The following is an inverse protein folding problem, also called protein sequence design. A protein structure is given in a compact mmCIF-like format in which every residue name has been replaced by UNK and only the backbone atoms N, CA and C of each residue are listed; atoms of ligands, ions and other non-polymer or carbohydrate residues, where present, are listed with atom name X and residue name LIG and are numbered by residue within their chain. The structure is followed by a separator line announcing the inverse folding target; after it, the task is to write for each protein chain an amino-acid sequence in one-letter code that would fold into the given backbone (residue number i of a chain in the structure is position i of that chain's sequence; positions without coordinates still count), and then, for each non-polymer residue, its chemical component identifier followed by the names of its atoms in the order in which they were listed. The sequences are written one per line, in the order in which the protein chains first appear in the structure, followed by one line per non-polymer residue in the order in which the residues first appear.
data_IF_292822997713
#
_entry.id   IF_292822997713
#
_cell.length_a   1.000
_cell.length_b   1.000
_cell.length_c   1.000
_cell.angle_alpha   90.00
_cell.angle_beta   90.00
_cell.angle_gamma   90.00
#
_symmetry.space_group_name_H-M   'P 1'
#
loop_
_entity.id
_entity.type
_entity.pdbx_description
1 polymer ?
#
# COMPACT_ATOMS: atom_id res chain seq x y z
N UNK A 1 21.17 2.69 0.41
CA UNK A 1 20.82 1.22 -0.84
C UNK A 1 19.44 1.41 -1.77
N UNK A 2 20.15 0.98 -2.77
CA UNK A 2 19.47 1.57 -3.94
C UNK A 2 17.93 0.16 -3.47
N UNK A 3 16.47 0.36 -3.77
CA UNK A 3 15.46 -0.32 -3.38
C UNK A 3 15.09 -1.05 -4.85
N UNK A 4 14.63 -2.57 -4.18
CA UNK A 4 14.77 -3.48 -5.30
C UNK A 4 13.51 -3.49 -6.16
N UNK A 5 13.27 -3.75 -6.89
CA UNK A 5 12.03 -4.12 -8.19
C UNK A 5 10.80 -4.66 -7.19
N UNK A 6 9.25 -4.12 -7.14
CA UNK A 6 8.29 -4.33 -6.62
C UNK A 6 8.06 -5.57 -6.25
N UNK A 7 8.59 -6.24 -7.74
CA UNK A 7 7.81 -7.13 -8.20
C UNK A 7 8.17 -8.52 -7.47
N UNK A 8 9.56 -8.39 -6.51
CA UNK A 8 10.09 -8.87 -5.99
C UNK A 8 9.07 -9.36 -4.58
N UNK A 9 8.64 -8.34 -4.02
CA UNK A 9 7.87 -8.80 -2.81
C UNK A 9 6.62 -8.86 -3.02
N UNK A 10 6.43 -8.51 -4.34
CA UNK A 10 4.68 -9.08 -4.36
C UNK A 10 3.90 -10.52 -4.28
N UNK A 11 4.54 -11.17 -4.29
CA UNK A 11 4.39 -12.62 -4.09
C UNK A 11 3.48 -12.97 -2.80
N UNK A 12 2.67 -13.56 -2.66
CA UNK A 12 1.95 -13.94 -1.69
C UNK A 12 2.51 -15.20 -1.41
N UNK A 13 3.66 -14.97 -0.49
CA UNK A 13 4.63 -16.63 0.10
C UNK A 13 4.55 -16.12 1.65
N UNK A 14 5.26 -17.80 1.98
CA UNK A 14 5.33 -17.12 3.79
C UNK A 14 4.82 -17.04 4.98
N UNK A 15 4.90 -17.20 6.48
CA UNK A 15 4.59 -16.75 6.97
C UNK A 15 4.18 -14.99 7.34
N UNK A 16 3.20 -14.73 7.93
CA UNK A 16 3.08 -13.09 8.45
C UNK A 16 4.84 -13.12 9.41
N UNK A 17 5.36 -12.06 9.45
CA UNK A 17 6.00 -11.12 9.83
C UNK A 17 5.94 -10.08 10.61
N UNK A 18 5.09 -9.78 11.55
CA UNK A 18 4.55 -8.58 11.98
C UNK A 18 4.84 -8.32 13.28
N UNK A 19 5.57 -9.10 14.11
CA UNK A 19 5.19 -8.97 15.24
C UNK A 19 6.46 -8.11 15.92
N UNK A 20 5.84 -6.83 16.18
CA UNK A 20 6.51 -5.64 16.18
C UNK A 20 5.66 -5.22 17.99
N UNK A 21 6.19 -4.69 18.73
CA UNK A 21 5.84 -3.31 20.01
C UNK A 21 6.45 -2.50 20.10
N UNK A 22 6.19 -1.04 20.24
CA UNK A 22 7.21 -0.06 20.62
C UNK A 22 6.71 -0.07 21.96
N UNK A 23 5.44 -0.51 23.00
CA UNK A 23 5.18 -0.07 23.97
C UNK A 23 5.64 -1.17 25.25
N UNK A 24 5.85 -2.52 24.64
CA UNK A 24 6.66 -3.93 25.14
C UNK A 24 7.48 -4.40 24.84
N UNK A 25 8.61 -4.04 24.71
CA UNK A 25 9.38 -4.06 24.26
C UNK A 25 10.10 -6.65 24.65
N UNK A 26 9.22 -6.65 25.35
CA UNK A 26 9.04 -8.52 25.41
C UNK A 26 8.84 -9.22 24.42
N UNK A 27 7.78 -8.75 23.72
CA UNK A 27 7.46 -9.45 23.07
C UNK A 27 7.42 -8.43 21.40
N UNK A 28 8.61 -7.45 21.53
CA UNK A 28 9.41 -6.86 20.19
C UNK A 28 10.28 -7.82 19.58
N UNK A 29 9.79 -8.84 18.75
CA UNK A 29 10.89 -9.88 18.13
C UNK A 29 11.30 -9.62 16.82
N UNK A 30 10.39 -8.11 16.18
CA UNK A 30 11.06 -7.22 14.26
C UNK A 30 11.96 -6.52 15.26
N UNK A 31 12.99 -6.21 15.06
CA UNK A 31 13.71 -4.89 15.64
C UNK A 31 14.38 -4.38 14.03
N UNK A 32 14.56 -2.72 14.34
CA UNK A 32 14.84 -1.86 13.32
C UNK A 32 14.22 -2.15 12.15
N UNK A 33 12.95 -2.14 12.37
CA UNK A 33 11.83 -1.79 10.93
C UNK A 33 12.01 -0.79 10.67
N UNK A 34 11.83 0.22 9.58
CA UNK A 34 11.17 1.27 9.22
C UNK A 34 10.29 1.59 8.85
N UNK A 35 10.04 3.14 9.32
CA UNK A 35 8.85 3.41 9.06
C UNK A 35 7.88 3.18 8.07
N UNK A 36 6.46 3.09 7.64
CA UNK A 36 6.08 2.85 6.24
C UNK A 36 5.63 4.81 5.69
N UNK A 37 6.21 4.87 4.77
CA UNK A 37 6.46 6.26 3.94
C UNK A 37 4.38 6.66 4.01
N UNK A 38 3.88 5.64 3.53
CA UNK A 38 2.19 6.22 3.71
C UNK A 38 1.73 6.34 5.31
N UNK A 39 1.48 8.18 5.10
CA UNK A 39 0.96 8.35 6.41
C UNK A 39 -0.65 8.74 6.40
N UNK A 40 -0.73 8.97 5.44
CA UNK A 40 -2.55 9.71 5.79
C UNK A 40 -3.42 8.06 4.85
N UNK A 41 -4.23 8.17 5.60
CA UNK A 41 -5.25 6.74 5.14
C UNK A 41 -6.83 7.36 4.35
N UNK A 42 -6.85 8.52 5.03
CA UNK A 42 -8.23 9.31 4.74
C UNK A 42 -8.12 10.97 4.07
N UNK A 43 -8.86 10.86 3.08
CA UNK A 43 -8.35 12.05 2.60
C UNK A 43 -9.69 13.20 1.96
N UNK A 44 -10.00 14.16 2.26
CA UNK A 44 -11.05 14.94 1.63
C UNK A 44 -11.91 14.94 3.00
N UNK A 45 -13.30 15.58 2.81
CA UNK A 45 -14.11 15.55 4.09
C UNK A 45 -14.71 14.25 4.30
N UNK A 46 -14.02 13.87 5.24
CA UNK A 46 -15.30 12.93 6.72
C UNK A 46 -16.82 12.79 7.18
N UNK A 47 -16.84 14.06 7.05
CA UNK A 47 -18.49 14.16 7.82
C UNK A 47 -19.37 14.40 6.40
N UNK A 48 -18.87 14.73 5.45
CA UNK A 48 -20.06 14.83 4.00
C UNK A 48 -20.63 13.46 3.75
N UNK A 49 -21.82 13.70 3.34
CA UNK A 49 -22.92 12.90 3.24
C UNK A 49 -22.37 12.94 1.76
N UNK A 50 -22.21 11.07 1.51
CA UNK A 50 -21.73 10.80 -0.48
C UNK A 50 -22.91 9.85 -0.51
N UNK A 51 -23.33 10.23 -1.75
CA UNK A 51 -24.19 8.76 -2.49
C UNK A 51 -23.64 7.42 -3.10
N UNK A 52 -22.24 7.63 -3.67
CA UNK A 52 -21.97 6.94 -4.11
C UNK A 52 -20.43 6.22 -3.61
N UNK A 53 -20.10 5.00 -3.37
CA UNK A 53 -18.68 4.99 -3.71
C UNK A 53 -18.14 3.71 -4.72
N UNK A 54 -17.31 4.18 -5.08
CA UNK A 54 -16.00 3.53 -6.26
C UNK A 54 -15.09 3.25 -5.75
N UNK A 55 -15.14 1.96 -5.29
CA UNK A 55 -14.01 1.15 -4.92
C UNK A 55 -13.14 0.34 -5.94
N UNK A 56 -12.28 0.17 -5.60
CA UNK A 56 -10.39 -0.40 -6.11
C UNK A 56 -10.65 -1.95 -5.54
N UNK A 57 -10.92 -2.99 -6.01
CA UNK A 57 -11.19 -4.16 -5.15
C UNK A 57 -9.79 -5.14 -5.97
N UNK A 58 -8.72 -5.85 -5.58
CA UNK A 58 -7.78 -6.85 -5.82
C UNK A 58 -8.77 -8.02 -5.86
N UNK A 59 -8.25 -8.66 -7.29
CA UNK A 59 -8.73 -9.64 -8.17
C UNK A 59 -7.47 -10.62 -7.79
N UNK A 60 -6.10 -10.50 -6.79
CA UNK A 60 -5.79 -11.45 -6.91
C UNK A 60 -4.55 -11.79 -5.67
N UNK A 61 -4.10 -12.56 -4.79
CA UNK A 61 -3.51 -12.35 -3.38
C UNK A 61 -1.83 -11.89 -3.89
N UNK A 62 -1.52 -10.59 -3.39
CA UNK A 62 -0.58 -9.98 -3.32
C UNK A 62 -0.41 -9.06 -1.93
N UNK A 63 1.10 -8.67 -2.04
CA UNK A 63 2.01 -7.95 -1.42
C UNK A 63 1.93 -6.73 -1.74
N UNK A 64 1.31 -5.63 -1.58
CA UNK A 64 1.32 -4.24 -1.65
C UNK A 64 2.65 -3.46 -0.65
N UNK A 65 3.68 -3.34 -1.13
CA UNK A 65 4.76 -1.93 -0.96
C UNK A 65 3.97 -0.83 -0.60
N UNK A 66 3.85 -0.37 0.65
CA UNK A 66 3.70 0.91 1.60
C UNK A 66 4.28 2.24 0.22
N UNK A 67 5.21 2.04 -0.21
CA UNK A 67 5.29 2.80 -1.77
C UNK A 67 4.85 3.17 -2.83
N UNK A 68 3.90 1.86 -2.76
CA UNK A 68 3.36 1.88 -4.32
C UNK A 68 1.68 1.49 -3.27
N UNK A 69 1.46 2.01 -2.33
CA UNK A 69 -0.16 2.61 -1.49
C UNK A 69 0.24 3.78 -1.33
N UNK A 70 1.49 4.60 -1.31
CA UNK A 70 1.96 5.95 -1.01
C UNK A 70 1.39 6.65 -2.67
N UNK A 71 2.31 6.16 -3.38
CA UNK A 71 2.43 6.29 -5.20
C UNK A 71 0.84 6.19 -5.61
N UNK A 72 -0.51 5.08 -5.35
CA UNK A 72 -1.38 4.92 -5.57
C UNK A 72 -2.23 6.22 -4.68
N UNK A 73 -2.15 6.70 -3.59
CA UNK A 73 -3.10 7.54 -2.81
C UNK A 73 -2.18 9.07 -3.86
N UNK A 74 -1.36 9.37 -3.83
CA UNK A 74 -1.23 10.57 -4.22
C UNK A 74 -1.27 10.39 -6.16
N UNK A 75 -1.43 9.03 -6.67
CA UNK A 75 -1.74 9.56 -7.93
C UNK A 75 -3.17 9.69 -8.24
N UNK A 76 -4.40 8.84 -7.43
CA UNK A 76 -5.99 9.01 -7.20
C UNK A 76 -6.04 10.77 -6.49
N UNK A 77 -5.28 11.43 -5.59
CA UNK A 77 -5.59 12.69 -4.94
C UNK A 77 -5.20 13.50 -5.77
N UNK A 78 -4.21 13.25 -6.80
CA UNK A 78 -3.56 14.86 -7.98
C UNK A 78 -5.25 14.29 -8.78
N UNK A 79 -5.55 13.21 -9.48
CA UNK A 79 -6.72 13.04 -10.54
C UNK A 79 -8.02 13.85 -9.70
N UNK A 80 -8.51 13.76 -8.39
CA UNK A 80 -9.36 14.00 -7.60
C UNK A 80 -9.35 15.81 -7.60
N UNK A 81 -7.76 16.09 -6.93
CA UNK A 81 -7.62 17.48 -6.51
C UNK A 81 -7.78 18.37 -7.94
N UNK A 82 -7.19 18.20 -9.29
CA UNK A 82 -7.41 19.09 -9.91
C UNK A 82 -9.03 19.83 -10.43
N UNK A 83 -9.71 18.42 -10.53
CA UNK A 83 -11.63 18.62 -11.23
C UNK A 83 -12.32 18.98 -9.54
N UNK A 84 -12.08 18.54 -8.74
CA UNK A 84 -12.89 18.10 -7.34
C UNK A 84 -12.05 19.51 -6.37
N UNK A 85 -12.95 20.69 -6.41
CA UNK A 85 -13.16 21.66 -5.43
C UNK A 85 -14.10 20.49 -4.01
N UNK A 86 -12.90 20.18 -3.06
CA UNK A 86 -13.23 20.02 -1.86
C UNK A 86 -14.40 18.20 -1.69
N UNK A 87 -14.94 18.22 -2.38
CA UNK A 87 -16.29 17.27 -2.13
C UNK A 87 -16.14 15.81 -2.81
N UNK A 88 -15.13 15.29 -2.01
CA UNK A 88 -14.70 13.61 -2.09
C UNK A 88 -14.17 13.58 -0.75
N UNK A 89 -14.29 12.21 -0.79
CA UNK A 89 -13.81 11.10 0.18
C UNK A 89 -13.08 10.11 0.09
N UNK A 90 -11.28 10.12 0.15
CA UNK A 90 -10.67 9.27 -0.47
C UNK A 90 -10.38 8.01 1.00
N UNK A 91 -10.58 7.02 0.76
CA UNK A 91 -9.77 6.43 2.24
C UNK A 91 -9.05 4.84 1.89
N UNK A 92 -7.50 4.32 2.13
CA UNK A 92 -7.18 3.28 1.39
C UNK A 92 -7.09 2.38 2.79
N UNK A 93 -7.48 1.07 2.51
CA UNK A 93 -8.00 0.45 3.46
C UNK A 93 -6.97 -0.58 3.92
N UNK A 94 -5.99 -0.91 3.07
CA UNK A 94 -5.13 -1.92 3.99
C UNK A 94 -3.97 -1.25 4.22
N UNK A 95 -3.62 -1.62 5.61
CA UNK A 95 -2.26 -1.02 6.20
C UNK A 95 -0.84 -1.85 6.47
N UNK A 96 -0.14 -1.31 6.37
CA UNK A 96 1.31 -2.28 5.81
C UNK A 96 1.56 -2.93 7.03
N UNK A 97 1.43 -3.64 7.56
CA UNK A 97 1.88 -4.40 8.40
C UNK A 97 2.99 -5.46 8.16
N UNK A 98 2.97 -6.24 7.03
CA UNK A 98 4.37 -7.03 7.13
C UNK A 98 5.11 -6.73 6.73
N UNK A 99 6.68 -6.91 7.48
CA UNK A 99 7.93 -6.73 7.34
C UNK A 99 8.14 -7.57 5.82
N UNK A 100 9.21 -6.27 5.18
CA UNK A 100 10.25 -6.97 3.90
C UNK A 100 11.19 -6.81 4.86
N UNK A 101 12.00 -8.28 4.18
CA UNK A 101 13.63 -8.53 4.30
C UNK A 101 14.13 -8.44 3.40
N UNK A 102 15.44 -8.13 3.21
CA UNK A 102 16.85 -8.32 2.80
C UNK A 102 17.83 -8.87 3.09
N UNK A 103 18.61 -9.69 2.57
CA UNK A 103 19.51 -9.78 3.03
C UNK A 103 20.85 -8.62 1.85
N UNK A 104 21.44 -7.83 2.95
CA UNK A 104 22.18 -6.72 1.79
C UNK A 104 23.74 -7.04 1.32
N UNK A 105 23.33 -7.25 -0.24
CA UNK A 105 24.62 -7.48 -0.87
C UNK A 105 25.56 -6.23 -0.60
N UNK A 106 26.55 -6.37 -0.56
CA UNK A 106 27.68 -5.33 -0.93
C UNK A 106 28.23 -5.47 -2.05
N UNK A 107 28.21 -3.64 -2.80
CA UNK A 107 28.19 -3.98 -4.20
C UNK A 107 29.39 -2.51 -4.30
N UNK A 108 30.20 -3.16 -5.20
CA UNK A 108 31.37 -2.13 -5.27
C UNK A 108 33.03 -2.81 -5.51
N UNK A 109 34.19 -2.34 -5.43
CA UNK A 109 35.31 -2.81 -5.75
C UNK A 109 36.02 -3.66 -4.05
N UNK A 110 36.10 -5.00 -4.06
CA UNK A 110 36.34 -5.02 -2.36
C UNK A 110 35.71 -5.50 -2.05
N UNK A 111 33.82 -5.70 -2.03
CA UNK A 111 32.37 -5.73 -1.12
C UNK A 111 32.97 -7.11 -1.19
N UNK A 112 33.83 -8.20 -1.86
CA UNK A 112 34.36 -9.33 -1.33
C UNK A 112 34.26 -10.01 0.05
N UNK A 113 34.95 -8.99 0.15
CA UNK A 113 35.99 -9.43 1.64
C UNK A 113 34.97 -8.52 2.64
N UNK A 114 34.24 -8.41 2.38
CA UNK A 114 32.85 -7.85 3.72
C UNK A 114 31.52 -8.48 3.73
N UNK A 115 32.01 -9.40 2.55
CA UNK A 115 30.28 -10.30 2.44
C UNK A 115 30.61 -11.74 3.19
N UNK A 116 29.47 -11.62 3.49
CA UNK A 116 29.52 -13.36 4.15
C UNK A 116 28.98 -14.59 2.71
N UNK A 117 28.98 -13.90 1.60
CA UNK A 117 27.77 -14.97 0.66
C UNK A 117 26.25 -14.75 1.29
N UNK A 118 26.08 -16.31 1.29
CA UNK A 118 25.02 -17.04 1.77
C UNK A 118 24.90 -17.30 3.02
N UNK A 119 26.11 -17.33 4.01
CA UNK A 119 26.40 -17.34 5.36
C UNK A 119 25.31 -16.44 5.99
N UNK A 120 24.43 -16.88 7.11
CA UNK A 120 23.73 -16.29 8.38
C UNK A 120 22.47 -14.72 7.06
N UNK A 121 22.07 -15.79 6.33
CA UNK A 121 21.52 -14.51 5.19
C UNK A 121 19.88 -14.62 5.34
N UNK A 122 19.39 -14.46 7.00
CA UNK A 122 18.26 -14.07 7.27
C UNK A 122 17.50 -12.88 6.69
N UNK A 123 18.71 -11.78 6.78
CA UNK A 123 18.22 -10.32 6.47
C UNK A 123 17.90 -9.54 7.18
N UNK A 124 17.76 -8.25 7.23
CA UNK A 124 17.41 -7.32 7.42
C UNK A 124 16.21 -6.39 7.27
N UNK A 125 15.56 -5.91 8.39
CA UNK A 125 13.97 -5.25 7.85
C UNK A 125 14.52 -3.89 7.10
N UNK A 126 13.52 -3.78 5.83
CA UNK A 126 13.86 -2.94 4.93
C UNK A 126 12.28 -2.23 4.87
N UNK A 127 11.46 -2.47 5.16
CA UNK A 127 10.18 -1.65 4.70
C UNK A 127 9.70 -2.74 5.36
N UNK A 128 7.95 -2.22 4.90
CA UNK A 128 6.65 -2.92 5.01
C UNK A 128 5.88 -3.50 3.96
N UNK A 129 4.86 -4.19 3.76
CA UNK A 129 3.67 -4.29 3.30
C UNK A 129 2.57 -4.72 3.33
N UNK A 130 1.59 -4.31 2.58
CA UNK A 130 -0.21 -4.98 3.16
C UNK A 130 0.06 -5.84 2.17
N UNK A 131 -0.35 -7.09 2.94
CA UNK A 131 -0.58 -8.32 2.77
C UNK A 131 -2.30 -8.21 2.07
N UNK A 132 -2.97 -8.20 0.88
CA UNK A 132 -3.89 -8.16 0.27
C UNK A 132 -5.06 -9.64 -0.65
N UNK A 133 -5.95 -10.03 0.09
CA UNK A 133 -6.85 -11.24 -0.55
C UNK A 133 -7.44 -10.67 -1.68
N UNK A 134 -7.75 -11.57 -2.57
CA UNK A 134 -8.70 -11.77 -3.67
C UNK A 134 -10.14 -11.25 -3.01
N UNK A 135 -10.43 -10.15 -3.93
CA UNK A 135 -11.83 -9.57 -3.52
C UNK A 135 -11.58 -8.57 -2.10
N UNK A 136 -10.75 -7.81 -1.74
CA UNK A 136 -10.27 -7.40 -0.72
C UNK A 136 -10.44 -5.65 -1.49
N UNK A 137 -10.71 -4.89 -0.52
CA UNK A 137 -10.75 -3.46 -0.89
C UNK A 137 -9.76 -2.71 -0.42
N UNK A 138 -8.85 -2.15 -1.77
CA UNK A 138 -7.78 -1.11 -1.75
C UNK A 138 -7.79 0.46 -1.51
N UNK A 139 -8.38 0.74 -2.46
CA UNK A 139 -9.32 1.87 -2.04
C UNK A 139 -10.53 2.38 -2.27
N UNK A 140 -11.08 3.26 -1.69
CA UNK A 140 -12.41 3.64 -1.91
C UNK A 140 -12.10 5.23 -2.10
N UNK A 141 -13.46 5.57 -3.27
CA UNK A 141 -13.69 7.26 -3.61
C UNK A 141 -14.77 6.95 -3.17
N UNK A 142 -15.48 7.94 -1.78
CA UNK A 142 -16.69 8.40 -1.93
C UNK A 142 -17.40 9.22 -2.81
N UNK A 143 -18.31 9.80 -3.53
CA UNK A 143 -18.28 11.18 -4.38
C UNK A 143 -19.98 11.00 -4.75
N UNK A 144 -20.29 12.23 -5.00
CA UNK A 144 -22.03 12.17 -5.82
C UNK A 144 -22.01 11.89 -7.01
N UNK A 145 -23.45 11.72 -7.33
CA UNK A 145 -23.20 11.50 -8.62
C UNK A 145 -22.84 11.97 -10.05
N UNK A 146 -22.88 13.22 -10.07
CA UNK A 146 -21.92 14.23 -10.74
C UNK A 146 -20.16 13.69 -11.00
N UNK A 147 -19.76 13.37 -10.19
CA UNK A 147 -18.39 12.61 -9.70
C UNK A 147 -17.67 11.28 -10.06
N UNK A 148 -18.87 10.88 -10.22
CA UNK A 148 -18.69 9.43 -10.83
C UNK A 148 -17.25 8.94 -11.39
N UNK A 149 -17.67 8.98 -12.83
CA UNK A 149 -16.61 9.23 -14.07
C UNK A 149 -14.96 9.93 -13.69
N UNK A 150 -14.75 11.05 -12.61
CA UNK A 150 -13.68 11.72 -12.51
C UNK A 150 -12.90 10.39 -11.04
N UNK A 151 -13.74 10.03 -10.16
CA UNK A 151 -13.90 8.73 -9.55
C UNK A 151 -13.16 7.48 -9.99
N UNK A 152 -13.50 7.26 -11.53
CA UNK A 152 -13.51 5.84 -11.91
C UNK A 152 -11.81 6.65 -12.77
N UNK A 153 -11.62 7.62 -13.26
CA UNK A 153 -10.07 7.94 -13.95
C UNK A 153 -9.09 7.92 -12.64
N UNK A 154 -9.57 8.58 -11.48
CA UNK A 154 -8.59 8.12 -10.26
C UNK A 154 -8.15 7.06 -10.19
N UNK A 155 -9.04 6.28 -9.48
CA UNK A 155 -8.84 4.90 -9.63
C UNK A 155 -7.87 4.02 -10.53
N UNK A 156 -8.00 4.68 -11.90
CA UNK A 156 -7.34 4.08 -13.30
C UNK A 156 -5.91 3.96 -13.01
N UNK A 157 -6.16 5.86 -12.77
CA UNK A 157 -4.57 5.98 -12.62
C UNK A 157 -3.66 5.80 -11.30
N UNK A 158 -4.61 5.18 -10.51
CA UNK A 158 -4.34 4.87 -8.93
C UNK A 158 -3.99 2.75 -9.01
N UNK A 159 -4.35 2.31 -10.12
CA UNK A 159 -4.82 1.02 -10.04
C UNK A 159 -3.18 0.46 -10.97
N UNK A 160 -2.64 2.11 -11.51
CA UNK A 160 -1.57 1.79 -13.02
C UNK A 160 -0.02 1.77 -11.75
N UNK A 161 -0.14 1.95 -10.05
CA UNK A 161 0.86 1.85 -9.39
C UNK A 161 1.02 0.59 -8.31
N UNK A 162 -0.24 -0.28 -8.66
CA UNK A 162 -0.31 -1.39 -7.69
C UNK A 162 0.48 -2.82 -8.21
N UNK A 163 1.09 -3.32 -8.13
CA UNK A 163 1.83 -4.92 -8.71
C UNK A 163 0.26 -6.04 -9.14
N UNK A 164 -0.86 -5.89 -8.65
CA UNK A 164 -1.85 -6.58 -9.29
C UNK A 164 -2.69 -5.95 -10.08
N UNK A 165 -3.86 -7.17 -10.63
CA UNK A 165 -4.90 -6.97 -11.16
C UNK A 165 -5.66 -6.16 -10.05
N UNK A 166 -6.65 -5.19 -10.93
CA UNK A 166 -7.78 -4.91 -9.88
C UNK A 166 -9.21 -4.61 -11.01
N UNK A 167 -10.06 -4.92 -10.11
CA UNK A 167 -10.99 -4.22 -10.58
C UNK A 167 -11.87 -3.33 -10.08
N UNK A 168 -12.56 -2.33 -10.58
CA UNK A 168 -13.32 -0.94 -10.26
C UNK A 168 -14.98 -1.44 -9.86
N UNK A 169 -15.62 -1.36 -9.11
CA UNK A 169 -17.20 -0.86 -8.62
C UNK A 169 -17.48 -0.32 -8.43
N UNK A 170 -18.62 0.09 -8.51
CA UNK A 170 -19.51 1.39 -8.51
C UNK A 170 -20.45 0.76 -7.01
N UNK A 171 -20.60 1.55 -5.98
CA UNK A 171 -21.80 1.02 -5.54
C UNK A 171 -22.29 2.61 -4.71
N UNK A 172 -24.06 2.54 -4.87
CA UNK A 172 -24.24 3.27 -3.80
C UNK A 172 -24.56 2.67 -2.62
N UNK A 173 -24.53 3.74 -1.76
CA UNK A 173 -24.56 4.25 -0.27
C UNK A 173 -25.86 4.19 -0.02
N UNK A 174 -26.06 2.91 1.02
CA UNK A 174 -27.46 2.92 1.53
C UNK A 174 -27.11 4.07 2.44
N UNK A 175 -28.28 5.31 2.51
CA UNK A 175 -28.74 6.10 4.18
C UNK A 175 -28.87 5.35 5.01
N UNK A 176 -28.35 5.47 6.10
CA UNK A 176 -28.55 4.52 7.41
C UNK A 176 -29.99 5.35 7.23
#
# INVERSE_FOLDING_TARGET
MAERKGGVYAKYDGRPYTRQSERVPRVNYVRGVPKPKIHTFQIGDQNAEFEYEVQLISDENVQITHRALEASRVAATKTLGTAAGASFFMKVYPYPHHVLRENPMATGAGADRFQEGMSRAFGKPIGTAARIRVGQKVIGIRVNQERIELAKEALRRAKMKLPCNTRTIVQKLKKI
#
